data_IF_089353845955
#
_entry.id   IF_089353845955
#
_cell.length_a   1.000
_cell.length_b   1.000
_cell.length_c   1.000
_cell.angle_alpha   90.00
_cell.angle_beta   90.00
_cell.angle_gamma   90.00
#
_symmetry.space_group_name_H-M   'P 1'
#
loop_
_entity.id
_entity.type
_entity.pdbx_description
1 polymer ?
#
# COMPACT_ATOMS: atom_id res chain seq x y z
N UNK A 1 6.74 -11.74 -55.31
CA UNK A 1 8.35 -11.67 -54.65
C UNK A 1 7.73 -11.26 -53.68
N UNK A 2 7.83 -11.26 -52.47
CA UNK A 2 7.32 -11.32 -51.26
C UNK A 2 8.01 -10.33 -50.71
N UNK A 3 7.39 -9.34 -49.94
CA UNK A 3 8.11 -8.20 -48.97
C UNK A 3 8.54 -8.42 -47.76
N UNK A 4 9.43 -7.70 -47.61
CA UNK A 4 10.53 -8.35 -46.21
C UNK A 4 10.31 -6.95 -45.33
N UNK A 5 8.87 -6.82 -44.67
CA UNK A 5 9.09 -6.28 -43.90
C UNK A 5 8.35 -6.10 -42.27
N UNK A 6 9.02 -5.69 -41.45
CA UNK A 6 8.93 -5.46 -40.29
C UNK A 6 9.26 -6.65 -39.05
N UNK A 7 10.43 -7.34 -38.55
CA UNK A 7 10.54 -7.38 -37.69
C UNK A 7 10.82 -6.83 -36.01
N UNK A 8 9.94 -6.87 -35.40
CA UNK A 8 10.43 -6.57 -33.93
C UNK A 8 11.78 -6.43 -33.26
N UNK A 9 12.22 -5.35 -33.58
CA UNK A 9 13.60 -5.53 -33.07
C UNK A 9 14.30 -4.96 -31.50
N UNK A 10 14.15 -6.00 -30.70
CA UNK A 10 14.32 -6.06 -29.32
C UNK A 10 15.86 -5.12 -28.81
N UNK A 11 16.15 -3.51 -28.85
CA UNK A 11 17.26 -3.23 -28.37
C UNK A 11 17.40 -2.73 -27.03
N UNK A 12 19.02 -3.27 -26.32
CA UNK A 12 18.95 -3.67 -25.15
C UNK A 12 19.72 -2.32 -24.85
N UNK A 13 18.98 -1.88 -23.77
CA UNK A 13 19.18 -0.57 -23.20
C UNK A 13 21.11 -0.40 -21.89
N UNK A 14 21.95 -0.05 -22.36
CA UNK A 14 22.90 -0.24 -21.39
C UNK A 14 22.45 0.95 -19.98
N UNK A 15 22.69 0.57 -19.24
CA UNK A 15 22.32 1.55 -18.08
C UNK A 15 23.48 2.28 -17.64
N UNK A 16 23.92 3.40 -18.44
CA UNK A 16 24.40 4.48 -18.16
C UNK A 16 23.65 5.57 -17.11
N UNK A 17 24.60 5.13 -15.70
CA UNK A 17 23.92 5.67 -14.59
C UNK A 17 22.58 5.79 -14.30
N UNK A 18 21.81 5.14 -13.36
CA UNK A 18 20.43 4.65 -12.50
C UNK A 18 21.39 5.20 -11.64
N UNK A 19 21.03 6.36 -11.27
CA UNK A 19 21.11 7.49 -10.03
C UNK A 19 19.74 8.46 -10.39
N UNK A 20 18.52 7.49 -9.72
CA UNK A 20 17.81 8.21 -9.61
C UNK A 20 16.57 7.16 -8.81
N UNK A 21 16.69 6.93 -7.44
CA UNK A 21 15.43 7.05 -6.94
C UNK A 21 15.15 8.21 -6.16
N UNK A 22 14.48 8.85 -7.19
CA UNK A 22 13.73 10.00 -6.21
C UNK A 22 11.91 8.88 -6.64
N UNK A 23 12.12 8.85 -4.96
CA UNK A 23 10.75 8.07 -4.28
C UNK A 23 9.38 9.19 -4.47
N UNK A 24 8.60 9.35 -5.41
CA UNK A 24 7.49 10.20 -5.90
C UNK A 24 6.59 9.15 -5.22
N UNK A 25 6.65 9.30 -4.14
CA UNK A 25 5.34 8.74 -3.59
C UNK A 25 4.36 9.08 -3.36
N UNK A 26 2.84 9.44 -3.77
CA UNK A 26 2.33 10.79 -3.30
C UNK A 26 1.22 10.03 -1.74
N UNK A 27 1.23 11.14 -0.98
CA UNK A 27 1.19 11.11 0.43
C UNK A 27 0.08 12.31 0.41
N UNK A 28 -1.00 11.98 1.75
CA UNK A 28 -2.31 12.77 2.20
C UNK A 28 -2.72 12.98 3.21
N UNK A 29 -2.56 14.11 3.56
CA UNK A 29 -2.83 14.47 4.86
C UNK A 29 -4.48 14.28 4.97
N UNK A 30 -4.95 14.67 6.32
CA UNK A 30 -6.57 14.39 6.28
C UNK A 30 -7.05 15.57 7.67
N UNK A 31 -7.47 16.07 7.20
CA UNK A 31 -7.84 17.13 8.42
C UNK A 31 -9.06 17.40 8.69
N UNK A 32 -9.50 17.89 9.79
CA UNK A 32 -10.44 18.82 10.55
C UNK A 32 -11.51 19.39 9.59
N UNK A 33 -12.96 19.94 10.17
CA UNK A 33 -13.32 21.64 9.64
C UNK A 33 -12.85 22.74 10.20
N UNK A 34 -11.47 22.72 11.08
CA UNK A 34 -10.95 23.76 11.72
C UNK A 34 -9.33 23.83 10.63
N UNK A 35 -9.30 23.14 9.79
CA UNK A 35 -8.12 22.37 9.27
C UNK A 35 -6.97 22.02 10.01
N UNK A 36 -7.11 21.85 11.40
CA UNK A 36 -5.97 20.88 12.07
C UNK A 36 -5.73 19.37 11.11
N UNK A 37 -4.83 18.90 11.12
CA UNK A 37 -4.14 17.91 10.53
C UNK A 37 -4.94 16.44 11.72
N UNK A 38 -5.37 15.85 11.38
CA UNK A 38 -6.21 14.89 11.91
C UNK A 38 -5.32 13.50 11.77
N UNK A 39 -4.78 13.25 10.84
CA UNK A 39 -4.19 11.88 10.33
C UNK A 39 -2.89 12.81 8.72
N UNK A 40 -1.81 12.23 8.95
CA UNK A 40 -0.57 12.94 8.04
C UNK A 40 -0.03 11.93 7.32
N UNK A 41 0.50 12.21 5.81
CA UNK A 41 1.16 11.32 5.24
C UNK A 41 0.65 9.73 4.80
N UNK A 42 -0.36 10.14 4.70
CA UNK A 42 -0.99 8.55 4.38
C UNK A 42 -0.90 7.94 2.72
N UNK A 43 -0.17 7.05 2.41
CA UNK A 43 -0.31 6.71 1.12
C UNK A 43 -1.07 6.24 0.03
N UNK A 44 -1.41 6.84 -0.89
CA UNK A 44 -2.56 6.80 -1.60
C UNK A 44 -3.10 4.59 -1.39
N UNK A 45 -2.29 4.30 -1.67
CA UNK A 45 -2.71 2.85 -1.35
C UNK A 45 -4.05 2.88 -0.21
N UNK A 46 -3.46 3.53 1.00
CA UNK A 46 -4.29 3.19 2.04
C UNK A 46 -5.50 3.87 2.22
N UNK A 47 -5.44 4.96 1.81
CA UNK A 47 -6.25 6.36 1.46
C UNK A 47 -7.72 6.01 1.64
N UNK A 48 -7.98 4.93 0.76
CA UNK A 48 -10.01 4.14 1.04
C UNK A 48 -9.94 3.82 2.08
N UNK A 49 -8.95 2.94 2.49
CA UNK A 49 -9.53 2.07 4.05
C UNK A 49 -9.33 3.26 5.37
N UNK A 50 -8.18 4.13 4.95
CA UNK A 50 -8.04 5.46 6.31
C UNK A 50 -9.82 6.26 6.38
N UNK A 51 -10.07 6.62 5.18
CA UNK A 51 -11.57 7.17 5.22
C UNK A 51 -12.48 6.46 5.23
N UNK A 52 -12.33 5.12 4.99
CA UNK A 52 -13.60 4.20 5.51
C UNK A 52 -13.78 4.03 6.74
N UNK A 53 -12.56 4.13 7.64
CA UNK A 53 -12.27 3.81 9.18
C UNK A 53 -12.61 5.14 9.81
N UNK A 54 -12.11 5.85 9.41
CA UNK A 54 -12.82 7.74 9.84
C UNK A 54 -14.05 7.99 9.80
N UNK A 55 -14.79 7.23 8.45
CA UNK A 55 -16.30 6.99 8.54
C UNK A 55 -17.35 6.24 10.06
N UNK A 56 -16.34 4.62 9.61
CA UNK A 56 -16.49 3.83 10.72
C UNK A 56 -16.67 5.16 12.19
N UNK A 57 -16.14 6.19 12.21
CA UNK A 57 -16.05 6.73 13.80
C UNK A 57 -14.42 6.01 14.87
N UNK A 58 -13.39 5.36 13.68
CA UNK A 58 -12.25 4.84 14.25
C UNK A 58 -11.53 6.26 14.94
N UNK A 59 -11.36 5.93 15.74
CA UNK A 59 -10.26 6.76 16.44
C UNK A 59 -8.46 7.12 15.16
N UNK A 60 -8.14 8.24 15.59
CA UNK A 60 -7.03 8.60 14.59
C UNK A 60 -6.04 7.46 14.85
N UNK A 61 -5.18 7.67 15.97
CA UNK A 61 -4.43 6.87 16.29
C UNK A 61 -4.57 5.50 16.66
N UNK A 62 -5.96 5.12 16.68
CA UNK A 62 -5.96 3.29 16.12
C UNK A 62 -5.86 3.29 14.60
N UNK A 63 -6.06 3.93 13.71
CA UNK A 63 -6.14 3.96 12.18
C UNK A 63 -4.70 4.09 12.03
N UNK A 64 -4.35 4.96 12.21
CA UNK A 64 -2.46 4.70 12.23
C UNK A 64 -1.83 3.51 12.71
N UNK A 65 -2.25 3.36 13.34
CA UNK A 65 -1.69 1.56 14.31
C UNK A 65 -2.29 0.57 13.54
N UNK A 66 -3.19 0.56 12.86
CA UNK A 66 -3.79 -0.27 12.13
C UNK A 66 -2.88 -0.03 10.51
N UNK A 67 -3.13 0.56 10.18
CA UNK A 67 -2.78 0.76 8.32
C UNK A 67 -1.70 1.94 7.97
N UNK A 68 -1.11 2.69 9.20
CA UNK A 68 0.08 3.04 8.82
C UNK A 68 0.93 3.03 9.16
N UNK A 69 1.15 2.18 10.40
CA UNK A 69 2.26 1.78 10.92
C UNK A 69 3.40 0.59 10.36
N UNK A 70 4.11 0.80 10.65
CA UNK A 70 5.27 -0.36 9.87
C UNK A 70 4.93 -2.01 10.35
N UNK A 71 4.54 -2.94 9.44
CA UNK A 71 3.95 -4.13 9.88
C UNK A 71 5.26 -4.84 9.66
N UNK A 72 5.95 -4.50 10.39
CA UNK A 72 7.53 -5.44 10.57
C UNK A 72 7.17 -6.51 11.62
N UNK A 73 7.63 -7.96 11.13
CA UNK A 73 8.23 -9.09 12.18
C UNK A 73 9.36 -8.00 13.26
N UNK A 74 9.53 -8.76 14.16
CA UNK A 74 10.85 -8.44 14.97
C UNK A 74 12.58 -8.55 13.89
N UNK A 75 11.95 -10.04 13.64
CA UNK A 75 13.14 -10.46 12.47
C UNK A 75 13.62 -9.66 11.51
N UNK A 76 12.44 -8.76 10.93
CA UNK A 76 12.86 -8.13 9.71
C UNK A 76 13.17 -6.18 10.63
N UNK A 77 12.61 -6.22 11.55
CA UNK A 77 13.23 -5.15 12.96
C UNK A 77 14.95 -5.33 12.78
N UNK A 78 15.20 -6.41 13.06
CA UNK A 78 16.67 -7.12 13.41
C UNK A 78 17.40 -6.43 12.46
N UNK A 79 16.88 -6.38 10.96
CA UNK A 79 17.67 -7.08 10.12
C UNK A 79 17.68 -5.62 8.95
N UNK A 80 16.94 -4.69 9.48
CA UNK A 80 16.88 -3.29 8.60
C UNK A 80 17.49 -2.17 8.93
N UNK A 81 17.86 -1.50 8.38
CA UNK A 81 17.99 -0.25 8.41
C UNK A 81 16.92 0.90 8.64
N UNK A 82 17.41 1.94 9.79
CA UNK A 82 16.04 2.56 9.77
C UNK A 82 16.25 4.12 9.23
N UNK A 83 15.94 4.65 8.38
CA UNK A 83 16.63 5.95 7.67
C UNK A 83 15.64 6.83 7.68
N UNK A 84 16.29 8.27 8.10
CA UNK A 84 15.92 9.40 8.24
C UNK A 84 15.64 9.95 6.50
N UNK A 85 14.64 10.49 6.51
CA UNK A 85 14.03 11.25 4.85
C UNK A 85 13.74 12.79 4.90
N UNK A 86 14.32 13.38 3.95
CA UNK A 86 13.93 14.73 4.17
C UNK A 86 13.76 14.82 2.70
N UNK A 87 12.31 15.38 2.56
CA UNK A 87 11.66 15.18 1.27
C UNK A 87 10.98 16.68 0.94
N UNK A 88 11.48 17.33 -0.08
CA UNK A 88 10.77 18.47 -0.55
C UNK A 88 8.81 17.82 -1.15
N UNK A 89 8.08 18.53 -0.89
CA UNK A 89 6.71 18.67 -1.26
C UNK A 89 5.71 19.66 -2.14
N UNK A 90 4.70 19.01 -2.55
CA UNK A 90 3.92 20.15 -3.23
C UNK A 90 3.38 21.02 -1.98
N UNK A 91 2.66 22.74 -2.84
CA UNK A 91 1.68 23.23 -1.61
C UNK A 91 0.53 22.23 -1.59
N UNK A 92 0.24 22.53 -0.35
CA UNK A 92 -0.82 22.24 -0.19
C UNK A 92 -2.14 22.40 -1.09
N UNK A 93 -3.28 21.04 -1.41
CA UNK A 93 -4.18 21.37 -2.55
C UNK A 93 -5.71 20.52 -1.61
N UNK A 94 -6.60 20.76 -1.92
CA UNK A 94 -7.82 20.62 -1.30
C UNK A 94 -8.18 19.43 -2.27
N UNK A 95 -8.61 17.96 -1.64
CA UNK A 95 -9.00 17.25 -2.75
C UNK A 95 -10.44 17.11 -2.14
N UNK A 96 -11.44 17.18 -3.15
CA UNK A 96 -12.97 16.95 -3.40
C UNK A 96 -13.32 16.09 -4.29
N UNK A 97 -13.00 15.97 -5.38
CA UNK A 97 -13.27 14.77 -6.33
C UNK A 97 -11.82 13.73 -6.49
N UNK A 98 -12.27 12.22 -7.06
CA UNK A 98 -11.52 11.51 -7.54
C UNK A 98 -10.74 12.16 -8.74
N UNK A 99 -11.24 12.98 -9.50
CA UNK A 99 -10.41 13.64 -10.62
C UNK A 99 -9.20 14.74 -9.98
N UNK A 100 -8.90 14.78 -8.62
CA UNK A 100 -8.23 15.88 -8.07
C UNK A 100 -7.04 14.83 -7.62
N UNK A 101 -7.58 14.05 -7.51
CA UNK A 101 -5.79 12.63 -6.58
C UNK A 101 -5.55 12.34 -8.04
N UNK A 102 -5.86 12.43 -9.20
CA UNK A 102 -5.06 11.85 -10.67
C UNK A 102 -4.53 13.27 -10.61
N UNK A 103 -4.64 14.59 -10.37
CA UNK A 103 -3.68 15.74 -10.55
C UNK A 103 -2.80 16.04 -9.76
N UNK A 104 -2.79 14.81 -8.51
CA UNK A 104 -1.54 15.00 -7.13
C UNK A 104 -0.54 14.90 -7.94
N UNK A 105 0.04 13.95 -8.31
CA UNK A 105 1.15 13.29 -9.30
C UNK A 105 1.38 14.17 -10.00
N UNK A 106 1.16 15.30 -10.33
CA UNK A 106 1.68 16.46 -11.80
C UNK A 106 1.97 17.81 -10.67
N UNK A 107 1.42 17.40 -9.51
CA UNK A 107 1.84 19.01 -8.78
C UNK A 107 3.17 19.15 -8.71
N UNK A 108 3.42 20.62 -9.10
CA UNK A 108 4.98 20.83 -8.89
C UNK A 108 5.42 21.00 -7.18
N UNK A 109 6.73 20.19 -7.22
CA UNK A 109 7.46 19.70 -6.02
C UNK A 109 7.75 21.89 -5.55
N UNK A 110 7.77 22.12 -4.38
CA UNK A 110 8.22 23.61 -3.81
C UNK A 110 9.55 23.20 -3.35
N UNK A 111 10.39 23.71 -3.66
CA UNK A 111 11.71 23.80 -3.12
C UNK A 111 12.57 24.59 -1.86
N UNK A 112 11.86 24.93 -0.66
CA UNK A 112 11.52 26.15 0.29
C UNK A 112 11.72 25.13 1.50
N UNK A 113 12.01 25.57 2.71
CA UNK A 113 11.91 25.11 3.95
C UNK A 113 10.76 24.74 4.54
N UNK A 114 9.92 25.77 4.07
CA UNK A 114 8.54 25.35 4.75
C UNK A 114 7.90 24.09 4.08
N UNK A 115 8.48 23.60 3.12
CA UNK A 115 7.33 22.70 2.43
C UNK A 115 8.35 21.27 2.00
N UNK A 116 9.16 21.27 3.35
CA UNK A 116 9.75 20.00 3.25
C UNK A 116 9.06 19.38 4.71
N UNK A 117 9.01 17.87 4.02
CA UNK A 117 8.60 16.82 4.78
C UNK A 117 9.71 16.45 5.42
N UNK A 118 10.04 15.28 6.56
CA UNK A 118 11.02 14.60 7.19
C UNK A 118 10.33 13.39 7.93
N UNK A 119 10.65 12.53 7.74
CA UNK A 119 10.17 10.53 8.16
C UNK A 119 11.52 9.70 8.40
N UNK A 120 10.78 9.07 8.72
CA UNK A 120 11.80 8.01 9.36
C UNK A 120 11.00 6.58 8.30
N UNK A 121 11.80 5.37 7.91
CA UNK A 121 11.66 4.24 6.74
C UNK A 121 12.21 3.56 7.09
N UNK A 122 11.54 1.98 7.41
CA UNK A 122 12.56 1.03 7.03
C UNK A 122 13.01 0.58 6.11
N UNK A 123 13.91 -0.12 5.78
CA UNK A 123 14.59 -0.28 4.49
C UNK A 123 15.50 -1.83 4.77
N UNK A 124 15.60 -2.74 3.75
CA UNK A 124 15.94 -3.95 3.93
C UNK A 124 17.67 -3.48 3.53
N UNK A 125 18.76 -3.85 4.57
CA UNK A 125 19.95 -4.41 5.04
C UNK A 125 20.65 -5.22 4.36
N UNK A 126 21.55 -4.85 4.16
CA UNK A 126 22.82 -6.11 2.92
C UNK A 126 23.81 -5.75 2.78
N UNK A 127 24.70 -6.25 3.67
CA UNK A 127 26.10 -5.93 3.36
C UNK A 127 26.25 -4.42 3.88
N UNK A 128 25.67 -3.85 4.76
CA UNK A 128 25.94 -2.19 5.59
C UNK A 128 25.19 -1.13 4.62
N UNK A 129 24.56 -2.04 3.27
CA UNK A 129 23.81 -0.88 2.67
C UNK A 129 22.54 -1.06 2.55
N UNK A 130 21.90 -0.03 2.55
CA UNK A 130 20.24 0.18 2.67
C UNK A 130 19.30 0.02 1.79
N UNK A 131 18.61 -1.23 0.87
CA UNK A 131 17.89 -1.64 -0.11
C UNK A 131 16.30 -1.56 -0.27
N UNK A 132 15.87 -0.34 -0.46
CA UNK A 132 13.82 -0.42 -0.55
C UNK A 132 13.59 -0.17 0.85
N UNK A 133 12.63 0.29 0.33
CA UNK A 133 11.63 0.65 1.83
C UNK A 133 10.85 -0.56 2.02
N UNK A 134 11.15 -1.43 3.55
CA UNK A 134 10.30 -2.88 3.62
C UNK A 134 8.64 -1.86 4.33
N UNK A 135 8.86 -0.87 5.01
CA UNK A 135 7.82 -0.25 5.86
C UNK A 135 6.91 0.99 5.30
N UNK A 136 5.96 1.78 5.31
CA UNK A 136 5.44 2.71 5.35
C UNK A 136 6.30 3.82 5.91
N UNK A 137 6.47 5.15 5.74
CA UNK A 137 6.69 6.16 6.80
C UNK A 137 6.33 6.33 8.18
N UNK A 138 7.42 6.58 9.05
CA UNK A 138 7.29 6.73 10.68
C UNK A 138 7.33 8.19 10.71
N UNK A 139 6.14 8.71 10.88
CA UNK A 139 6.90 10.70 11.40
C UNK A 139 7.31 10.98 12.66
N UNK A 140 8.44 11.98 12.42
CA UNK A 140 8.98 12.32 13.47
C UNK A 140 8.55 11.26 15.29
N UNK A 141 7.28 12.56 15.36
CA UNK A 141 6.34 12.68 16.68
C UNK A 141 5.87 11.00 16.67
N UNK A 142 5.97 10.17 16.19
CA UNK A 142 5.83 8.54 15.95
C UNK A 142 7.06 7.60 16.03
N UNK A 143 8.19 8.12 16.19
CA UNK A 143 9.53 7.40 16.33
C UNK A 143 9.61 6.78 17.39
N UNK A 144 9.36 6.92 18.66
CA UNK A 144 9.75 6.52 19.75
C UNK A 144 8.85 5.62 20.13
N UNK A 145 7.30 5.44 19.55
CA UNK A 145 7.13 4.73 20.01
C UNK A 145 6.32 3.82 19.22
N UNK A 146 6.83 3.97 17.91
CA UNK A 146 6.49 3.13 16.61
C UNK A 146 7.10 1.81 16.60
N UNK A 147 8.78 1.91 16.69
CA UNK A 147 9.87 0.84 16.85
C UNK A 147 9.28 0.04 17.76
N UNK A 148 9.45 0.74 19.30
CA UNK A 148 9.21 0.38 20.36
C UNK A 148 8.18 -0.98 20.39
N UNK A 149 7.00 -0.59 19.47
CA UNK A 149 5.86 -1.22 19.47
C UNK A 149 5.64 -2.39 18.98
N UNK A 150 6.51 -2.38 17.33
CA UNK A 150 6.81 -3.07 15.94
C UNK A 150 7.66 -3.91 16.85
N UNK A 151 8.55 -3.80 17.69
CA UNK A 151 9.74 -4.53 18.02
C UNK A 151 9.43 -5.41 19.12
N UNK A 152 8.25 -5.21 19.94
CA UNK A 152 7.55 -5.90 21.22
C UNK A 152 6.50 -7.04 20.96
N UNK A 153 6.04 -6.76 19.17
CA UNK A 153 4.38 -7.17 19.37
C UNK A 153 3.23 -6.88 20.21
N UNK A 154 3.61 -5.60 20.27
CA UNK A 154 2.71 -5.05 21.18
C UNK A 154 1.22 -4.40 20.88
N UNK A 155 0.67 -5.04 20.41
CA UNK A 155 -0.89 -4.41 19.72
C UNK A 155 -2.38 -4.30 20.24
N UNK A 156 -2.14 -5.17 21.49
CA UNK A 156 -3.36 -5.12 22.24
C UNK A 156 -4.40 -4.64 22.32
N UNK A 157 -4.52 -3.11 21.57
CA UNK A 157 -5.73 -2.29 21.52
C UNK A 157 -6.44 -2.24 20.06
N UNK A 158 -5.74 -3.00 19.26
CA UNK A 158 -6.17 -2.84 17.56
C UNK A 158 -6.97 -4.02 17.53
N UNK A 159 -7.47 -5.02 18.04
CA UNK A 159 -7.76 -6.35 17.74
C UNK A 159 -9.33 -6.35 17.74
N UNK A 160 -9.72 -5.19 18.60
CA UNK A 160 -11.29 -5.04 18.74
C UNK A 160 -11.79 -4.17 17.17
N UNK A 161 -10.99 -3.03 17.06
CA UNK A 161 -10.71 -2.42 15.86
C UNK A 161 -10.78 -3.24 14.38
N UNK A 162 -9.95 -3.76 14.27
CA UNK A 162 -9.65 -4.87 13.65
C UNK A 162 -11.21 -5.78 12.98
N UNK A 163 -11.73 -6.32 13.67
CA UNK A 163 -12.92 -7.32 14.04
C UNK A 163 -14.29 -6.03 13.65
N UNK A 164 -14.10 -4.92 13.71
CA UNK A 164 -14.98 -3.64 13.15
C UNK A 164 -14.88 -3.64 11.85
N UNK A 165 -13.68 -3.08 11.56
CA UNK A 165 -13.30 -3.28 9.85
C UNK A 165 -13.83 -4.61 9.05
N UNK A 166 -12.97 -5.45 9.66
CA UNK A 166 -13.38 -6.92 9.61
C UNK A 166 -14.99 -7.45 9.17
N UNK A 167 -15.75 -7.20 10.43
CA UNK A 167 -16.97 -7.54 10.28
C UNK A 167 -17.75 -6.40 9.13
N UNK A 168 -17.10 -5.60 8.54
CA UNK A 168 -17.97 -4.22 7.88
C UNK A 168 -17.64 -4.79 6.43
N UNK A 169 -16.66 -5.23 6.20
CA UNK A 169 -16.09 -5.43 4.60
C UNK A 169 -17.11 -6.87 4.41
N UNK A 170 -16.63 -8.35 5.47
CA UNK A 170 -17.49 -9.58 5.19
C UNK A 170 -18.84 -8.88 4.68
N UNK A 171 -19.65 -8.21 5.85
CA UNK A 171 -21.04 -7.55 5.33
C UNK A 171 -21.86 -7.00 4.25
N UNK A 172 -20.48 -6.41 3.57
CA UNK A 172 -20.61 -5.43 2.78
C UNK A 172 -20.71 -6.14 1.07
N UNK A 173 -19.12 -6.91 1.17
CA UNK A 173 -19.23 -8.03 0.41
C UNK A 173 -20.30 -9.18 -0.16
N UNK A 174 -20.76 -9.29 1.34
CA UNK A 174 -22.38 -10.13 1.14
C UNK A 174 -23.55 -9.60 0.53
N UNK A 175 -23.50 -8.40 0.56
CA UNK A 175 -24.52 -7.49 0.57
C UNK A 175 -24.52 -7.36 -1.53
N UNK A 176 -23.18 -7.15 -1.95
CA UNK A 176 -22.97 -7.43 -3.22
C UNK A 176 -22.37 -8.49 -3.91
N UNK A 177 -23.01 -9.48 -3.17
CA UNK A 177 -23.18 -11.16 -3.72
C UNK A 177 -21.56 -11.57 -3.76
N UNK A 178 -20.82 -11.21 -2.92
CA UNK A 178 -19.39 -11.95 -3.01
C UNK A 178 -18.34 -12.36 -1.29
N UNK A 179 -18.22 -13.30 -1.58
CA UNK A 179 -17.34 -14.10 -1.09
C UNK A 179 -16.20 -13.79 -1.06
N UNK A 180 -14.80 -13.38 0.35
CA UNK A 180 -13.83 -13.02 0.54
C UNK A 180 -12.94 -14.22 1.09
N UNK A 181 -12.01 -14.76 0.58
CA UNK A 181 -11.23 -15.62 0.90
C UNK A 181 -10.29 -15.26 1.24
N UNK A 182 -9.41 -15.53 3.00
CA UNK A 182 -8.27 -15.32 3.11
C UNK A 182 -7.04 -16.12 2.66
N UNK A 183 -6.18 -15.78 2.01
CA UNK A 183 -4.93 -16.69 1.74
C UNK A 183 -3.95 -16.64 2.71
N UNK A 184 -3.25 -16.94 2.91
CA UNK A 184 -1.80 -16.79 3.59
C UNK A 184 -0.41 -17.32 2.17
N UNK A 185 0.25 -16.66 1.46
CA UNK A 185 1.08 -16.90 0.88
C UNK A 185 2.68 -16.77 1.63
N UNK A 186 3.31 -17.15 1.07
CA UNK A 186 4.73 -17.33 1.37
C UNK A 186 5.79 -16.63 0.21
N UNK A 187 6.32 -16.20 -0.11
CA UNK A 187 7.09 -15.79 -1.06
C UNK A 187 8.29 -16.86 -0.89
N UNK A 188 8.11 -18.20 -1.82
CA UNK A 188 9.11 -19.06 -1.57
C UNK A 188 10.24 -18.48 -2.92
N UNK A 189 10.57 -17.57 -3.28
CA UNK A 189 11.95 -17.60 -4.02
C UNK A 189 11.21 -16.08 -5.00
N UNK A 190 12.14 -15.27 -5.63
CA UNK A 190 12.27 -14.52 -6.97
C UNK A 190 12.68 -14.83 -7.94
N UNK A 191 12.22 -14.51 -9.13
CA UNK A 191 12.96 -15.11 -10.54
C UNK A 191 13.04 -13.91 -11.33
N UNK A 192 14.07 -13.50 -11.72
CA UNK A 192 14.50 -12.92 -12.95
C UNK A 192 14.18 -13.68 -14.34
N UNK A 193 12.85 -13.34 -14.72
CA UNK A 193 12.07 -13.80 -15.94
C UNK A 193 13.16 -13.38 -17.02
N UNK A 194 13.70 -13.96 -17.83
CA UNK A 194 14.62 -13.91 -18.99
C UNK A 194 13.67 -13.92 -20.33
N UNK A 195 12.60 -14.90 -20.42
CA UNK A 195 12.10 -15.20 -21.26
C UNK A 195 10.89 -15.78 -20.47
N UNK A 196 9.64 -15.39 -21.64
CA UNK A 196 8.39 -15.79 -21.64
C UNK A 196 7.43 -16.17 -22.88
N UNK A 197 7.38 -17.37 -23.03
CA UNK A 197 6.82 -17.33 -24.21
C UNK A 197 5.15 -18.09 -24.19
N UNK A 198 4.25 -17.44 -24.61
CA UNK A 198 2.96 -17.78 -24.05
C UNK A 198 2.36 -18.45 -25.92
N UNK A 199 1.56 -19.35 -25.86
CA UNK A 199 1.16 -20.02 -27.35
C UNK A 199 -0.15 -18.98 -27.62
N UNK A 200 -0.55 -19.08 -29.00
CA UNK A 200 -1.62 -18.92 -29.75
C UNK A 200 -2.67 -18.86 -29.18
N UNK A 201 -3.16 -19.98 -28.22
CA UNK A 201 -4.13 -20.16 -26.96
C UNK A 201 -4.17 -18.95 -25.90
N UNK A 202 -2.82 -18.89 -25.67
CA UNK A 202 -2.75 -17.46 -24.67
C UNK A 202 -1.88 -18.54 -23.35
N UNK A 203 -1.91 -20.06 -23.65
CA UNK A 203 -1.28 -21.24 -22.35
C UNK A 203 0.18 -20.39 -22.49
N UNK A 204 0.94 -20.58 -21.09
CA UNK A 204 1.91 -20.26 -20.56
C UNK A 204 3.00 -21.37 -21.27
N UNK A 205 3.81 -21.13 -22.16
CA UNK A 205 4.76 -22.14 -23.04
C UNK A 205 6.19 -22.38 -22.58
N UNK A 206 7.31 -22.14 -23.02
CA UNK A 206 8.49 -21.99 -22.06
C UNK A 206 8.98 -20.96 -21.29
N UNK A 207 9.11 -21.10 -20.49
CA UNK A 207 10.00 -20.00 -19.35
C UNK A 207 11.36 -19.87 -18.84
N UNK A 208 12.06 -19.12 -18.84
CA UNK A 208 13.54 -19.22 -18.40
C UNK A 208 13.24 -18.05 -17.56
N UNK A 209 14.08 -18.35 -16.62
CA UNK A 209 15.08 -17.45 -15.56
C UNK A 209 15.90 -17.45 -14.61
N UNK A 210 16.30 -16.91 -13.96
CA UNK A 210 17.41 -17.18 -12.60
C UNK A 210 16.79 -16.45 -11.54
N UNK A 211 16.95 -17.29 -10.80
CA UNK A 211 16.72 -17.19 -9.69
C UNK A 211 17.70 -15.56 -8.78
N UNK A 212 16.75 -15.20 -8.14
CA UNK A 212 17.27 -13.42 -7.67
C UNK A 212 17.65 -13.76 -6.47
N UNK A 213 18.82 -14.18 -6.12
CA UNK A 213 19.42 -14.29 -4.44
C UNK A 213 18.99 -13.21 -4.04
N UNK A 214 18.08 -12.76 -3.47
CA UNK A 214 18.31 -12.18 -1.72
C UNK A 214 18.04 -13.02 -0.87
N UNK A 215 18.04 -12.46 0.32
CA UNK A 215 18.84 -13.89 1.53
C UNK A 215 17.32 -14.40 1.86
N UNK A 216 17.19 -15.50 2.73
CA UNK A 216 16.39 -16.51 3.21
C UNK A 216 15.03 -15.41 3.81
N UNK A 217 14.86 -14.47 3.26
CA UNK A 217 13.00 -13.97 4.04
C UNK A 217 12.31 -14.37 2.61
N UNK A 218 11.76 -15.50 3.19
CA UNK A 218 10.52 -15.76 2.87
C UNK A 218 9.23 -14.68 3.59
N UNK A 219 8.90 -13.54 2.95
CA UNK A 219 7.61 -12.85 3.83
C UNK A 219 6.42 -13.61 3.50
N UNK A 220 5.87 -13.84 4.71
CA UNK A 220 4.42 -14.55 4.89
C UNK A 220 3.47 -13.32 4.63
N UNK A 221 2.66 -12.78 3.68
CA UNK A 221 2.04 -12.29 3.44
C UNK A 221 0.30 -12.31 3.13
N UNK A 222 -0.34 -11.89 4.14
CA UNK A 222 -2.00 -12.24 3.77
C UNK A 222 -2.39 -11.63 2.50
N UNK A 223 -3.24 -12.14 2.11
CA UNK A 223 -3.80 -11.52 0.56
C UNK A 223 -4.91 -12.20 0.65
N UNK A 224 -5.87 -11.61 -0.47
CA UNK A 224 -7.64 -11.80 -0.43
C UNK A 224 -7.62 -12.13 -2.11
N UNK A 225 -8.61 -13.05 -1.92
CA UNK A 225 -9.22 -13.22 -3.56
C UNK A 225 -10.50 -13.19 -2.85
N UNK A 226 -11.59 -12.39 -4.11
CA UNK A 226 -13.34 -11.74 -4.07
C UNK A 226 -13.32 -13.51 -5.15
N UNK A 227 -14.78 -13.89 -5.10
CA UNK A 227 -15.61 -14.68 -5.65
C UNK A 227 -16.72 -14.17 -5.56
N UNK A 228 -17.41 -14.17 -6.82
CA UNK A 228 -18.91 -14.16 -7.06
C UNK A 228 -19.93 -15.25 -6.38
N UNK A 229 -20.27 -14.80 -5.37
CA UNK A 229 -21.41 -16.40 -4.74
C UNK A 229 -22.03 -16.84 -5.89
N UNK A 230 -22.89 -16.56 -6.68
CA UNK A 230 -24.42 -16.83 -6.96
C UNK A 230 -23.14 -18.03 -8.18
N UNK A 231 -22.33 -17.72 -8.90
CA UNK A 231 -21.50 -18.19 -10.34
C UNK A 231 -19.96 -18.57 -9.46
N UNK A 232 -19.69 -18.84 -8.13
CA UNK A 232 -18.33 -19.42 -7.63
C UNK A 232 -17.32 -18.59 -8.65
N UNK A 233 -17.64 -17.97 -9.51
CA UNK A 233 -16.43 -17.65 -10.22
C UNK A 233 -15.64 -16.90 -9.37
N UNK A 234 -14.19 -16.70 -9.49
CA UNK A 234 -13.12 -15.97 -8.91
C UNK A 234 -12.65 -14.63 -9.85
N UNK A 235 -13.45 -13.77 -9.21
CA UNK A 235 -13.62 -12.07 -9.82
C UNK A 235 -12.06 -11.38 -9.38
N UNK A 236 -11.71 -11.27 -8.62
CA UNK A 236 -10.38 -10.72 -8.32
C UNK A 236 -9.35 -11.76 -7.26
N UNK A 237 -8.07 -11.93 -7.28
CA UNK A 237 -6.92 -12.83 -6.60
C UNK A 237 -6.07 -12.43 -6.39
N UNK A 238 -5.21 -12.50 -5.48
CA UNK A 238 -4.19 -11.99 -4.68
C UNK A 238 -4.13 -10.14 -4.17
N UNK A 239 -5.23 -9.84 -3.91
CA UNK A 239 -5.73 -8.41 -3.44
C UNK A 239 -4.66 -8.46 -1.91
N UNK A 240 -3.81 -7.29 -1.65
CA UNK A 240 -3.61 -6.93 -0.71
C UNK A 240 -4.85 -6.38 0.38
N UNK A 241 -4.33 -5.94 1.65
CA UNK A 241 -5.54 -5.90 2.10
C UNK A 241 -6.64 -4.34 2.03
N UNK A 242 -5.72 -3.24 1.32
CA UNK A 242 -6.04 -2.15 1.06
C UNK A 242 -7.15 -2.23 -0.35
N UNK A 243 -6.43 -3.09 -1.46
CA UNK A 243 -7.11 -2.99 -2.83
C UNK A 243 -7.95 -4.10 -2.16
N UNK A 244 -8.25 -4.81 -1.34
CA UNK A 244 -9.50 -5.24 -0.96
C UNK A 244 -10.93 -4.40 -0.71
N UNK A 245 -10.00 -3.34 0.26
CA UNK A 245 -11.25 -2.36 0.82
C UNK A 245 -11.88 -1.83 -0.64
N UNK A 246 -10.36 -1.22 -1.25
CA UNK A 246 -10.97 -0.58 -2.34
C UNK A 246 -11.98 -0.96 -3.78
N UNK A 247 -11.68 -2.30 -3.89
CA UNK A 247 -12.48 -2.90 -4.41
C UNK A 247 -13.82 -3.17 -4.14
N UNK A 248 -14.01 -4.01 -2.71
CA UNK A 248 -15.57 -3.71 -2.07
C UNK A 248 -16.00 -2.56 -2.07
N UNK A 249 -15.51 -1.42 -2.33
CA UNK A 249 -16.03 -0.25 -2.03
C UNK A 249 -16.36 0.71 -3.16
N UNK A 250 -15.90 0.18 -4.66
CA UNK A 250 -16.15 0.24 -5.65
C UNK A 250 -17.25 -0.67 -6.64
N UNK A 251 -18.13 -1.28 -5.50
CA UNK A 251 -18.91 -1.60 -6.28
C UNK A 251 -20.48 -1.59 -6.08
N UNK A 252 -21.44 -1.24 -6.86
CA UNK A 252 -22.32 -0.34 -6.92
C UNK A 252 -23.33 -0.35 -5.90
N UNK A 253 -23.77 -1.82 -5.76
CA UNK A 253 -24.24 -2.00 -4.50
C UNK A 253 -24.03 -1.69 -2.92
N UNK A 254 -22.61 -1.01 -2.85
CA UNK A 254 -21.97 -0.40 -1.88
C UNK A 254 -22.78 0.54 -1.30
N UNK A 255 -23.66 1.00 -0.13
CA UNK A 255 -23.94 1.80 0.73
C UNK A 255 -22.92 2.15 1.51
N UNK A 256 -22.08 3.41 1.44
CA UNK A 256 -21.11 3.98 2.68
C UNK A 256 -21.94 3.75 3.65
N UNK A 257 -21.57 4.11 4.86
CA UNK A 257 -21.91 4.54 6.10
C UNK A 257 -22.40 5.62 6.22
N UNK A 258 -23.17 6.37 6.36
CA UNK A 258 -23.93 7.43 6.52
C UNK A 258 -23.57 8.41 7.84
N UNK A 259 -22.59 9.62 7.38
CA UNK A 259 -21.78 10.90 8.42
C UNK A 259 -22.61 11.26 9.67
N UNK A 260 -24.16 10.90 9.88
CA UNK A 260 -25.22 11.22 11.00
C UNK A 260 -24.44 10.94 12.63
N UNK A 261 -23.25 10.46 12.74
CA UNK A 261 -22.42 9.70 13.74
C UNK A 261 -21.35 11.14 14.46
N UNK A 262 -20.72 11.75 13.22
CA UNK A 262 -19.78 12.60 12.83
C UNK A 262 -19.60 13.97 13.50
N UNK A 263 -20.45 14.06 14.54
CA UNK A 263 -20.48 15.39 15.52
C UNK A 263 -20.23 15.49 17.04
N UNK A 264 -19.78 14.45 17.66
CA UNK A 264 -19.30 14.85 18.88
C UNK A 264 -17.64 14.13 19.29
N UNK A 265 -16.74 14.52 18.99
CA UNK A 265 -15.41 14.03 19.59
C UNK A 265 -15.33 14.69 20.62
N UNK A 266 -15.29 14.21 22.07
CA UNK A 266 -15.08 14.80 23.20
C UNK A 266 -14.00 15.34 23.49
N UNK A 267 -13.68 16.43 23.75
CA UNK A 267 -12.44 17.32 24.50
C UNK A 267 -11.65 16.75 25.11
#
# INVERSE_FOLDING_TARGET
MVDLGDHPVMTRYEPSEVRRMIYEEDFYDVRDATGHAVLTAIPLASLGAVLLCLLLSMRPETIARLLLWPRLSAEEVETAALIYHEDYCSAEREVTTVSDLHLMAHLPVVKDDAHVTTYFQFHHEVNNEAYGPISNAILNEDLLTTPNRTYHSQYDDVAQVDRQLTDWLVRTAFRADMFIERIERRKIGTFNIHKICVDDAGNLGEFEGKDRWYGEDYPHSTVFNVIERNLEELERYDLTFEALVTYVLSKPEVALPKPETLMTLPA
#
